data_IF_246951817815
#
_entry.id   IF_246951817815
#
_cell.length_a   1.000
_cell.length_b   1.000
_cell.length_c   1.000
_cell.angle_alpha   90.00
_cell.angle_beta   90.00
_cell.angle_gamma   90.00
#
_symmetry.space_group_name_H-M   'P 1'
#
loop_
_entity.id
_entity.type
_entity.pdbx_description
1 polymer ?
#
# COMPACT_ATOMS: atom_id res chain seq x y z
N UNK A 1 -7.52 20.91 -40.91
CA UNK A 1 -6.36 20.95 -40.47
C UNK A 1 -5.77 20.79 -39.10
N UNK A 2 -5.59 19.69 -38.75
CA UNK A 2 -5.84 18.80 -37.09
C UNK A 2 -4.60 19.08 -36.42
N UNK A 3 -4.48 19.60 -35.60
CA UNK A 3 -3.40 19.52 -34.67
C UNK A 3 -2.79 18.01 -33.71
N UNK A 4 -1.66 17.46 -34.11
CA UNK A 4 -1.46 16.57 -33.58
C UNK A 4 -1.27 16.44 -31.91
N UNK A 5 -2.40 16.20 -31.56
CA UNK A 5 -2.56 15.95 -29.34
C UNK A 5 -1.12 15.16 -28.75
N UNK A 6 -0.79 15.91 -28.09
CA UNK A 6 0.50 15.10 -27.44
C UNK A 6 -0.18 14.33 -26.65
N UNK A 7 0.12 12.66 -27.03
CA UNK A 7 0.41 11.86 -26.48
C UNK A 7 1.19 11.82 -24.67
N UNK A 8 0.38 11.86 -23.76
CA UNK A 8 1.49 11.86 -22.52
C UNK A 8 1.88 10.45 -22.35
N UNK A 9 3.10 10.25 -22.22
CA UNK A 9 3.53 8.82 -22.62
C UNK A 9 3.00 7.76 -20.87
N UNK A 10 2.02 7.51 -20.68
CA UNK A 10 1.59 6.37 -19.79
C UNK A 10 2.47 5.47 -19.63
N UNK A 11 3.46 5.49 -18.06
CA UNK A 11 4.35 4.29 -17.88
C UNK A 11 3.49 3.28 -16.70
N UNK A 12 2.79 2.43 -17.30
CA UNK A 12 2.35 1.65 -16.42
C UNK A 12 3.20 0.60 -15.82
N UNK A 13 4.43 0.85 -14.68
CA UNK A 13 5.09 0.04 -14.61
C UNK A 13 4.55 -1.08 -13.11
N UNK A 14 4.50 -2.62 -14.08
CA UNK A 14 3.71 -3.63 -13.18
C UNK A 14 5.25 -3.68 -12.03
N UNK A 15 5.23 -3.45 -11.36
CA UNK A 15 6.43 -3.87 -10.25
C UNK A 15 6.75 -5.66 -10.61
N UNK A 16 6.85 -6.41 -11.45
CA UNK A 16 7.10 -7.43 -11.47
C UNK A 16 8.45 -7.92 -10.71
N UNK A 17 8.98 -8.19 -9.69
CA UNK A 17 9.48 -9.24 -9.26
C UNK A 17 9.53 -10.38 -9.22
N UNK A 18 10.60 -10.95 -10.20
CA UNK A 18 10.90 -12.18 -10.70
C UNK A 18 12.13 -12.54 -10.01
N UNK A 19 11.84 -13.18 -8.57
CA UNK A 19 12.49 -13.82 -7.91
C UNK A 19 12.16 -15.19 -7.91
N UNK A 20 12.89 -16.10 -8.33
CA UNK A 20 12.48 -17.75 -8.61
C UNK A 20 13.53 -18.04 -7.72
N UNK A 21 12.71 -18.62 -6.30
CA UNK A 21 13.17 -19.83 -5.59
C UNK A 21 12.00 -19.66 -4.62
N UNK A 22 11.00 -20.82 -4.94
CA UNK A 22 10.12 -21.75 -3.72
C UNK A 22 9.86 -21.32 -2.62
N UNK A 23 8.81 -20.28 -2.90
CA UNK A 23 8.03 -19.40 -1.72
C UNK A 23 7.05 -18.53 -2.39
N UNK A 24 5.54 -18.88 -2.43
CA UNK A 24 4.52 -18.55 -2.98
C UNK A 24 4.91 -16.64 -2.74
N UNK A 25 4.57 -16.13 -3.76
CA UNK A 25 5.23 -15.06 -4.39
C UNK A 25 3.95 -14.13 -3.85
N UNK A 26 3.52 -13.09 -3.38
CA UNK A 26 2.28 -12.33 -2.59
C UNK A 26 2.74 -11.31 -3.83
N UNK A 27 1.77 -11.27 -4.68
CA UNK A 27 1.60 -9.74 -6.02
C UNK A 27 0.81 -9.05 -5.09
N UNK A 28 1.63 -7.79 -4.41
CA UNK A 28 1.23 -6.33 -4.39
C UNK A 28 1.14 -5.21 -5.76
N UNK A 29 -0.19 -5.91 -6.37
CA UNK A 29 -0.23 -4.58 -7.58
C UNK A 29 -0.22 -3.32 -7.17
N UNK A 30 0.48 -2.83 -7.31
CA UNK A 30 0.41 -1.11 -7.35
C UNK A 30 0.33 -0.71 -8.63
N UNK A 31 -0.59 0.17 -9.16
CA UNK A 31 -0.88 0.98 -10.39
C UNK A 31 -0.06 2.14 -9.92
N UNK A 32 1.09 2.51 -11.00
CA UNK A 32 1.66 3.71 -10.63
C UNK A 32 1.20 5.11 -11.95
N UNK A 33 0.82 6.05 -11.78
CA UNK A 33 0.93 6.82 -12.99
C UNK A 33 1.97 8.00 -13.13
N UNK A 34 3.02 8.12 -13.93
CA UNK A 34 4.06 9.46 -13.96
C UNK A 34 3.54 9.92 -15.14
N UNK A 35 3.33 11.25 -14.46
CA UNK A 35 3.41 12.05 -15.76
C UNK A 35 4.76 13.04 -15.87
N UNK A 36 5.41 13.28 -17.21
CA UNK A 36 6.01 14.18 -17.71
C UNK A 36 5.73 16.20 -17.10
N UNK A 37 6.89 16.08 -16.61
CA UNK A 37 6.34 17.65 -16.75
C UNK A 37 6.46 18.43 -17.86
N UNK A 38 5.65 18.55 -17.98
CA UNK A 38 4.67 19.80 -19.26
C UNK A 38 4.97 21.22 -18.59
N UNK A 39 5.51 22.14 -19.15
CA UNK A 39 5.88 23.56 -19.23
C UNK A 39 4.35 24.22 -18.67
N UNK A 40 3.52 23.71 -18.02
CA UNK A 40 1.68 23.93 -17.31
C UNK A 40 2.35 23.20 -15.82
N UNK A 41 2.25 24.28 -14.75
CA UNK A 41 2.58 23.20 -13.53
C UNK A 41 1.75 22.23 -12.81
N UNK A 42 1.39 20.87 -13.55
CA UNK A 42 0.85 19.64 -13.06
C UNK A 42 1.13 19.44 -11.32
N UNK A 43 0.22 19.58 -10.49
CA UNK A 43 0.18 20.33 -9.47
C UNK A 43 0.25 17.91 -8.68
N UNK A 44 0.53 17.34 -9.57
CA UNK A 44 1.32 16.21 -9.54
C UNK A 44 1.86 15.66 -10.09
N UNK A 45 2.55 15.12 -9.78
CA UNK A 45 4.02 14.29 -10.62
C UNK A 45 3.86 12.95 -10.47
N UNK A 46 3.55 12.46 -9.74
CA UNK A 46 3.22 10.35 -9.33
C UNK A 46 1.51 10.49 -8.67
N UNK A 47 0.95 9.63 -8.98
CA UNK A 47 -0.43 9.43 -8.94
C UNK A 47 0.14 7.87 -8.56
N UNK A 48 -0.33 7.99 -7.41
CA UNK A 48 -0.53 6.16 -6.63
C UNK A 48 -1.83 5.29 -6.65
N UNK A 49 -2.27 4.95 -7.19
CA UNK A 49 -3.51 3.93 -6.92
C UNK A 49 -3.42 2.66 -6.96
N UNK A 50 -3.77 2.71 -5.51
CA UNK A 50 -3.64 1.15 -4.76
C UNK A 50 -4.06 1.45 -3.43
N UNK A 51 -4.31 0.31 -2.90
CA UNK A 51 -4.49 0.15 -1.19
C UNK A 51 -3.39 0.17 -0.15
N UNK A 52 -3.95 0.30 1.11
CA UNK A 52 -3.24 0.36 2.29
C UNK A 52 -3.18 -0.96 2.57
N UNK A 53 -2.14 -1.06 4.06
CA UNK A 53 -2.26 -2.33 4.44
C UNK A 53 -1.69 -1.73 5.97
N UNK A 54 -2.68 -2.44 6.84
CA UNK A 54 -2.23 -2.30 8.29
C UNK A 54 -1.73 -3.56 8.89
N UNK A 55 -0.12 -3.47 8.66
CA UNK A 55 0.83 -4.09 9.08
C UNK A 55 0.90 -4.77 10.57
N UNK A 56 0.41 -5.74 11.14
CA UNK A 56 0.93 -5.98 12.29
C UNK A 56 1.89 -7.46 12.39
N UNK A 57 3.16 -6.76 12.84
CA UNK A 57 4.25 -7.66 12.80
C UNK A 57 4.90 -7.85 14.48
N UNK A 58 5.09 -9.32 14.49
CA UNK A 58 5.15 -10.40 15.49
C UNK A 58 6.43 -11.23 15.47
N UNK A 59 7.82 -10.22 16.05
CA UNK A 59 8.72 -11.42 16.13
C UNK A 59 9.37 -11.90 16.97
N UNK A 60 10.39 -12.74 16.69
CA UNK A 60 11.26 -13.52 17.67
C UNK A 60 10.57 -14.69 17.98
N UNK A 61 9.46 -15.65 17.25
CA UNK A 61 8.78 -16.61 17.59
C UNK A 61 9.84 -17.72 17.99
N UNK A 62 9.55 -18.73 18.91
CA UNK A 62 10.96 -19.87 18.79
C UNK A 62 10.39 -21.00 17.62
N UNK A 63 9.01 -20.66 17.28
CA UNK A 63 8.91 -21.91 15.86
C UNK A 63 8.32 -21.60 15.09
N UNK A 64 7.53 -21.81 13.90
CA UNK A 64 6.90 -21.10 12.93
C UNK A 64 5.35 -21.99 13.79
N UNK A 65 4.47 -21.03 13.45
CA UNK A 65 2.94 -21.10 13.93
C UNK A 65 2.33 -22.54 13.13
N UNK A 66 1.83 -23.03 14.18
CA UNK A 66 1.12 -24.86 14.51
C UNK A 66 -0.13 -24.52 15.05
N UNK A 67 -1.34 -25.27 14.53
CA UNK A 67 -2.50 -25.39 14.83
C UNK A 67 -2.41 -26.54 16.26
N UNK A 68 -3.46 -25.32 17.10
CA UNK A 68 -3.20 -25.91 18.32
C UNK A 68 -2.15 -25.07 19.52
N UNK A 69 -1.54 -24.83 18.76
CA UNK A 69 -0.19 -23.82 19.61
C UNK A 69 -0.30 -22.42 20.00
N UNK A 70 -0.19 -22.07 21.22
CA UNK A 70 -0.09 -20.50 21.35
C UNK A 70 1.18 -20.13 21.80
N UNK A 71 2.09 -19.50 20.82
CA UNK A 71 3.24 -18.85 20.98
C UNK A 71 3.41 -17.71 21.11
N UNK A 72 4.61 -17.31 21.88
CA UNK A 72 4.54 -15.69 22.35
C UNK A 72 5.79 -15.20 21.46
N UNK A 73 5.81 -14.19 20.75
CA UNK A 73 6.99 -12.96 20.27
C UNK A 73 7.96 -12.70 21.34
N UNK A 74 8.77 -11.89 20.75
CA UNK A 74 10.02 -11.04 22.01
C UNK A 74 9.19 -9.35 21.42
N UNK A 75 8.76 -9.52 20.47
CA UNK A 75 8.05 -8.08 20.24
C UNK A 75 6.80 -8.64 19.40
N UNK A 76 6.42 -6.82 19.08
CA UNK A 76 4.95 -6.69 18.57
C UNK A 76 5.11 -5.16 17.67
N UNK A 77 4.71 -5.17 16.79
CA UNK A 77 4.47 -3.35 16.11
C UNK A 77 3.34 -3.69 15.29
N UNK A 78 2.65 -2.38 14.86
CA UNK A 78 1.34 -2.43 14.04
C UNK A 78 1.98 -0.91 13.75
N UNK A 79 2.13 -1.01 12.19
CA UNK A 79 2.58 0.10 10.90
C UNK A 79 2.07 -0.14 9.70
N UNK A 80 2.10 0.90 9.20
CA UNK A 80 1.01 1.76 8.01
C UNK A 80 2.24 0.90 6.80
N UNK A 81 1.46 -0.45 6.21
CA UNK A 81 1.89 -0.77 4.79
C UNK A 81 0.98 -0.33 3.71
N UNK A 82 1.38 -1.47 2.73
CA UNK A 82 0.90 -1.10 1.17
C UNK A 82 1.40 0.02 0.93
N UNK A 83 0.51 0.54 -0.05
CA UNK A 83 0.68 1.77 -0.45
C UNK A 83 1.16 3.26 -0.21
N UNK A 84 0.83 3.18 1.64
CA UNK A 84 1.31 4.29 2.00
C UNK A 84 2.67 4.64 2.57
N UNK A 85 4.18 3.23 1.89
CA UNK A 85 5.02 2.93 1.97
C UNK A 85 5.22 3.95 1.16
N UNK A 86 5.21 3.71 -0.21
CA UNK A 86 5.20 3.84 -1.82
C UNK A 86 5.32 6.02 -1.42
N UNK A 87 3.97 6.55 -1.02
CA UNK A 87 3.48 7.44 -1.07
C UNK A 87 3.99 8.49 0.24
N UNK A 88 4.49 7.67 0.84
CA UNK A 88 5.68 8.32 2.28
C UNK A 88 7.11 8.62 1.35
N UNK A 89 7.75 7.68 1.14
CA UNK A 89 8.97 7.51 0.30
C UNK A 89 9.15 8.61 -0.78
N UNK A 90 7.58 8.46 -1.46
CA UNK A 90 8.10 9.58 -2.78
C UNK A 90 7.78 11.36 -2.49
N UNK A 91 6.97 11.27 -0.54
CA UNK A 91 6.74 12.50 -0.58
C UNK A 91 8.25 13.02 0.27
N UNK A 92 8.88 12.30 1.15
CA UNK A 92 10.33 12.41 1.62
C UNK A 92 10.81 12.65 0.44
N UNK A 93 11.39 12.38 -0.78
CA UNK A 93 12.52 12.94 -1.75
C UNK A 93 11.47 13.98 -2.12
N UNK A 94 10.75 14.66 -1.90
CA UNK A 94 9.98 15.76 -2.60
C UNK A 94 9.55 15.89 -3.81
N UNK A 95 9.17 14.60 -4.04
CA UNK A 95 8.29 14.44 -5.13
C UNK A 95 6.44 14.80 -5.14
N UNK A 96 6.14 15.44 -5.80
CA UNK A 96 4.21 16.04 -5.69
C UNK A 96 3.55 14.36 -6.16
N UNK A 97 3.60 13.90 -5.17
CA UNK A 97 3.04 12.46 -5.26
C UNK A 97 1.88 12.62 -4.50
N UNK A 98 0.21 12.16 -5.15
CA UNK A 98 -0.83 11.95 -4.62
C UNK A 98 -1.04 10.50 -4.56
N UNK A 99 -1.82 10.20 -3.47
CA UNK A 99 -1.83 8.53 -3.25
C UNK A 99 -4.09 9.04 -3.35
N UNK A 100 -4.55 7.78 -4.06
CA UNK A 100 -5.97 7.84 -3.86
C UNK A 100 -6.00 6.86 -3.26
N UNK A 101 -6.14 6.77 -2.23
CA UNK A 101 -6.34 5.68 -0.64
C UNK A 101 -8.13 5.55 -0.57
N UNK A 102 -8.20 3.94 -0.50
CA UNK A 102 -9.58 3.79 -0.12
C UNK A 102 -9.96 3.37 1.39
N UNK A 103 -10.63 4.46 2.37
CA UNK A 103 -10.81 4.03 3.59
C UNK A 103 -12.02 4.01 4.35
N UNK A 104 -11.96 2.97 5.00
CA UNK A 104 -13.24 2.93 5.42
C UNK A 104 -13.41 3.32 6.80
N UNK A 105 -15.00 3.05 7.44
CA UNK A 105 -14.94 3.97 9.10
C UNK A 105 -14.09 2.90 10.18
N UNK A 106 -13.69 1.88 9.81
CA UNK A 106 -12.84 0.75 10.90
C UNK A 106 -11.51 1.21 11.04
N UNK A 107 -11.02 0.88 12.35
CA UNK A 107 -9.64 1.25 13.39
C UNK A 107 -8.86 1.31 12.08
N UNK A 108 -8.36 0.44 11.41
CA UNK A 108 -7.29 0.17 10.62
C UNK A 108 -7.36 1.29 9.71
N UNK A 109 -8.85 1.40 8.90
CA UNK A 109 -8.77 2.87 8.25
C UNK A 109 -8.59 4.06 8.57
N UNK A 110 -8.89 4.30 9.86
CA UNK A 110 -8.69 5.67 11.04
C UNK A 110 -6.80 5.50 11.21
N UNK A 111 -6.36 4.27 11.42
CA UNK A 111 -5.22 4.42 11.95
C UNK A 111 -4.50 4.77 10.91
N UNK A 112 -4.31 4.21 9.67
CA UNK A 112 -3.93 5.07 8.32
C UNK A 112 -4.14 6.51 7.87
N UNK A 113 -5.34 6.78 8.00
CA UNK A 113 -5.73 8.38 8.05
C UNK A 113 -4.83 9.10 8.88
N UNK A 114 -4.71 9.03 10.31
CA UNK A 114 -3.72 9.18 11.21
C UNK A 114 -2.12 9.43 10.91
N UNK A 115 -1.67 8.31 10.64
CA UNK A 115 -0.75 7.97 10.18
C UNK A 115 0.22 9.04 8.84
N UNK A 116 -0.78 8.95 7.82
CA UNK A 116 -0.49 9.81 6.45
C UNK A 116 -0.54 11.72 7.20
N UNK A 117 -1.49 11.69 7.84
CA UNK A 117 -1.91 13.18 8.29
C UNK A 117 -0.85 13.70 9.21
N UNK A 118 -0.13 12.80 10.10
CA UNK A 118 1.01 13.24 10.89
C UNK A 118 2.94 12.79 10.13
N UNK A 119 2.19 12.01 8.95
CA UNK A 119 3.78 12.26 7.82
C UNK A 119 3.23 13.20 7.07
N UNK A 120 2.58 13.94 7.13
CA UNK A 120 2.03 14.99 6.25
C UNK A 120 1.62 14.91 4.76
N UNK A 121 1.50 13.93 4.64
CA UNK A 121 1.31 13.55 3.17
C UNK A 121 -0.19 14.29 2.50
N UNK A 122 -0.40 14.24 1.30
CA UNK A 122 -1.98 15.37 0.86
C UNK A 122 -2.73 14.29 0.55
N UNK A 123 -4.01 14.36 1.49
CA UNK A 123 -4.92 13.44 1.39
C UNK A 123 -6.32 14.13 0.84
N UNK A 124 -5.99 14.50 0.47
CA UNK A 124 -7.29 14.99 -0.67
C UNK A 124 -7.71 14.65 -1.93
N UNK A 125 -7.33 13.32 -2.33
CA UNK A 125 -7.53 12.30 -3.11
C UNK A 125 -8.22 10.73 -2.32
N UNK A 126 -8.06 11.06 -0.92
CA UNK A 126 -8.56 9.91 -0.13
C UNK A 126 -10.10 9.72 -0.06
N UNK A 127 -10.41 8.58 -0.51
CA UNK A 127 -12.24 8.09 -0.46
C UNK A 127 -12.46 7.94 0.76
N UNK A 128 -13.31 8.59 1.28
CA UNK A 128 -13.70 7.51 2.90
C UNK A 128 -15.17 7.38 2.46
N UNK A 129 -15.20 5.76 2.72
CA UNK A 129 -16.56 4.97 2.92
C UNK A 129 -17.06 4.91 4.19
N UNK A 130 -18.70 4.86 3.74
CA UNK A 130 -19.31 4.90 5.44
C UNK A 130 -19.42 3.61 5.89
N UNK A 131 -18.41 2.55 5.77
CA UNK A 131 -18.74 0.85 5.86
C UNK A 131 -17.04 0.47 6.06
N UNK A 132 -17.07 -0.45 6.86
CA UNK A 132 -15.61 -1.18 6.81
C UNK A 132 -14.94 -1.17 5.71
N UNK A 133 -13.59 -1.10 5.61
CA UNK A 133 -12.78 -1.57 4.15
C UNK A 133 -11.68 -1.73 4.92
N UNK A 134 -11.08 -2.71 5.91
CA UNK A 134 -9.93 -3.42 6.56
C UNK A 134 -9.41 -3.79 5.46
N UNK A 135 -8.26 -3.39 5.96
CA UNK A 135 -7.01 -4.24 4.77
C UNK A 135 -5.65 -4.61 5.81
N UNK A 136 -5.59 -5.67 6.38
CA UNK A 136 -4.77 -6.02 7.42
C UNK A 136 -3.88 -7.29 7.09
N UNK A 137 -2.36 -6.88 7.55
CA UNK A 137 -1.19 -8.25 7.08
C UNK A 137 -0.79 -8.20 8.97
N UNK A 138 -0.79 -9.73 8.82
CA UNK A 138 0.31 -10.08 9.94
C UNK A 138 1.20 -11.04 9.58
N UNK A 139 2.62 -10.14 9.61
CA UNK A 139 3.66 -10.78 9.39
C UNK A 139 4.51 -11.44 10.50
N UNK A 140 4.94 -12.49 11.16
CA UNK A 140 5.92 -13.45 11.80
C UNK A 140 7.54 -13.46 11.32
N UNK A 141 7.94 -13.70 12.45
CA UNK A 141 9.27 -14.13 11.86
C UNK A 141 9.94 -14.80 13.02
N UNK A 142 10.40 -15.80 12.75
CA UNK A 142 11.52 -16.90 13.44
C UNK A 142 12.60 -17.13 13.11
N UNK A 143 13.15 -18.11 13.58
CA UNK A 143 14.54 -18.03 13.26
C UNK A 143 15.46 -18.10 12.65
N UNK A 144 15.16 -18.44 11.62
CA UNK A 144 15.41 -18.50 9.78
C UNK A 144 14.39 -17.79 8.51
N UNK A 145 13.17 -17.23 8.95
CA UNK A 145 12.24 -17.21 8.47
C UNK A 145 11.36 -16.20 8.31
N UNK A 146 10.46 -16.14 7.82
CA UNK A 146 8.97 -15.18 8.00
C UNK A 146 7.82 -15.52 7.80
N UNK A 147 6.75 -15.45 7.78
CA UNK A 147 5.39 -15.86 6.97
C UNK A 147 4.74 -14.85 7.00
N UNK A 148 3.22 -14.78 6.36
CA UNK A 148 2.41 -13.44 6.33
C UNK A 148 0.31 -14.33 5.84
N UNK A 149 0.01 -13.32 6.90
CA UNK A 149 -1.60 -14.01 6.94
C UNK A 149 -2.16 -12.88 6.57
N UNK A 150 -2.80 -12.13 5.75
CA UNK A 150 -3.35 -10.98 5.07
C UNK A 150 -4.91 -11.38 4.42
N UNK A 151 -5.64 -10.34 5.20
CA UNK A 151 -6.90 -10.15 5.21
C UNK A 151 -7.43 -8.54 4.25
N UNK A 152 -8.27 -8.84 3.37
CA UNK A 152 -8.60 -7.97 2.63
C UNK A 152 -10.47 -7.85 2.41
N UNK A 153 -11.02 -6.67 2.80
CA UNK A 153 -12.22 -6.64 2.46
C UNK A 153 -12.66 -6.26 1.25
N UNK A 154 -13.48 -6.63 0.54
CA UNK A 154 -13.63 -6.61 -1.11
C UNK A 154 -14.32 -5.23 -0.98
N UNK A 155 -14.01 -4.54 -2.42
CA UNK A 155 -14.06 -3.66 -2.75
C UNK A 155 -15.04 -3.78 -3.62
N UNK A 156 -16.29 -3.14 -4.22
CA UNK A 156 -16.90 -4.02 -5.04
C UNK A 156 -16.38 -3.17 -7.15
N UNK A 157 -15.93 -3.94 -7.60
CA UNK A 157 -15.29 -3.67 -8.47
C UNK A 157 -16.90 -2.77 -9.59
N UNK A 158 -16.53 -1.62 -9.72
CA UNK A 158 -17.71 -0.91 -10.74
C UNK A 158 -17.58 -1.72 -11.99
N UNK A 159 -19.00 -2.76 -12.23
CA UNK A 159 -18.34 -3.11 -13.82
C UNK A 159 -18.63 -1.97 -14.61
N UNK A 160 -17.65 -2.26 -15.44
CA UNK A 160 -17.36 -1.64 -17.10
C UNK A 160 -18.76 -1.28 -17.83
#
# INVERSE_FOLDING_TARGET
MAAPGKGGSVAVLPVLWTGRRNSKIIILSFVIFVFPRGNEMSDCDVLVLADYFCDIIITGLPEPPRLGADLFGEAMEIVPGGAYILATAMHRLGVKARWMARLGNDLFSQFILDASRREGLDTSLFQMFERPLRSVSVAFSFVHDRGFISFQDLFPVTPA
#
